data_IF_230161871257
#
_entry.id   IF_230161871257
#
_cell.length_a   1.000
_cell.length_b   1.000
_cell.length_c   1.000
_cell.angle_alpha   90.00
_cell.angle_beta   90.00
_cell.angle_gamma   90.00
#
_symmetry.space_group_name_H-M   'P 1'
#
loop_
_entity.id
_entity.type
_entity.pdbx_description
1 polymer ?
#
# COMPACT_ATOMS: atom_id res chain seq x y z
N UNK A 1 4.88 2.65 -9.73
CA UNK A 1 4.79 2.19 -8.36
C UNK A 1 5.62 1.71 -7.55
N UNK A 2 6.19 1.79 -6.66
CA UNK A 2 7.51 1.31 -6.00
C UNK A 2 6.79 -0.04 -4.91
N UNK A 3 7.65 -0.58 -4.66
CA UNK A 3 7.33 -1.84 -3.37
C UNK A 3 8.44 -1.86 -2.73
N UNK A 4 8.67 -1.80 -1.37
CA UNK A 4 9.76 -1.80 -0.63
C UNK A 4 9.37 -2.38 0.68
N UNK A 5 9.94 -3.46 0.87
CA UNK A 5 9.69 -4.65 1.68
C UNK A 5 10.46 -4.24 3.24
N UNK A 6 10.78 -3.61 4.40
CA UNK A 6 11.79 -3.55 5.03
C UNK A 6 11.83 -3.73 6.20
N UNK A 7 13.03 -4.46 6.70
CA UNK A 7 12.86 -5.12 8.77
C UNK A 7 13.75 -3.98 9.20
N UNK A 8 13.17 -3.58 10.04
CA UNK A 8 13.98 -2.72 11.40
C UNK A 8 14.03 -3.41 12.69
N UNK A 9 15.22 -3.14 13.18
CA UNK A 9 15.86 -4.00 14.37
C UNK A 9 15.53 -3.07 15.73
N UNK A 10 16.31 -1.61 15.11
CA UNK A 10 16.31 -0.71 16.08
C UNK A 10 16.87 0.81 15.56
N UNK A 11 17.32 0.55 14.17
CA UNK A 11 17.74 1.83 13.17
C UNK A 11 16.64 2.73 12.36
N UNK A 12 16.92 3.70 12.27
CA UNK A 12 16.37 4.79 11.39
C UNK A 12 16.71 4.49 10.21
N UNK A 13 15.42 4.37 9.16
CA UNK A 13 15.40 4.40 7.93
C UNK A 13 14.91 5.64 7.23
N UNK A 14 15.89 6.35 6.30
CA UNK A 14 15.53 7.18 5.40
C UNK A 14 14.50 6.74 4.68
N UNK A 15 13.66 6.93 3.68
CA UNK A 15 12.93 6.20 2.13
C UNK A 15 12.95 8.11 1.92
N UNK A 16 13.44 7.50 0.49
CA UNK A 16 13.50 8.60 -0.52
C UNK A 16 12.56 8.33 -1.75
N UNK A 17 11.66 9.44 -1.98
CA UNK A 17 10.90 9.60 -3.18
C UNK A 17 9.95 8.65 -3.22
N UNK A 18 8.58 9.52 -3.82
CA UNK A 18 7.55 9.01 -4.04
C UNK A 18 6.35 9.55 -3.50
N UNK A 19 5.64 10.76 -4.95
CA UNK A 19 4.49 11.41 -4.83
C UNK A 19 3.34 10.71 -3.74
N UNK A 20 3.43 9.15 -3.33
CA UNK A 20 2.71 9.18 -2.52
C UNK A 20 3.59 8.10 -1.28
N UNK A 21 3.50 7.68 -0.33
CA UNK A 21 3.74 6.45 0.18
C UNK A 21 2.97 6.49 1.48
N UNK A 22 2.43 4.75 1.31
CA UNK A 22 1.60 4.28 2.75
C UNK A 22 2.58 2.95 2.91
N UNK A 23 2.39 2.98 4.91
CA UNK A 23 3.26 1.93 5.26
C UNK A 23 2.10 1.27 5.74
N UNK A 24 2.38 0.01 5.57
CA UNK A 24 1.25 -0.98 5.75
C UNK A 24 2.58 -1.68 6.96
N UNK A 25 2.30 -1.91 7.86
CA UNK A 25 3.15 -2.09 8.74
C UNK A 25 2.50 -4.31 9.26
N UNK A 26 3.33 -5.08 8.94
CA UNK A 26 3.23 -6.45 9.18
C UNK A 26 4.00 -6.80 10.73
N UNK A 27 3.58 -6.11 11.81
CA UNK A 27 4.55 -6.64 13.30
C UNK A 27 3.98 -8.13 13.42
N UNK A 28 5.11 -8.78 14.17
CA UNK A 28 5.32 -9.31 15.29
C UNK A 28 5.62 -8.66 16.02
N UNK A 29 5.23 -8.05 17.47
CA UNK A 29 5.34 -6.84 18.44
C UNK A 29 6.60 -5.89 18.14
N UNK A 30 7.42 -5.05 17.51
CA UNK A 30 6.90 -3.49 18.36
C UNK A 30 6.16 -2.43 18.00
N UNK A 31 6.06 -1.29 18.59
CA UNK A 31 6.16 0.05 17.70
C UNK A 31 6.65 0.89 16.75
N UNK A 32 6.08 1.19 15.83
CA UNK A 32 6.81 2.60 15.07
C UNK A 32 6.35 3.37 14.85
N UNK A 33 7.64 4.37 15.16
CA UNK A 33 6.99 5.99 15.15
C UNK A 33 7.62 6.58 14.06
N UNK A 34 6.18 7.52 13.15
CA UNK A 34 7.03 8.83 12.38
C UNK A 34 6.74 10.05 12.84
N UNK A 35 7.59 11.03 13.07
CA UNK A 35 7.63 11.90 14.02
C UNK A 35 7.05 11.47 15.43
N UNK A 36 5.85 11.85 16.04
CA UNK A 36 5.44 11.49 17.61
C UNK A 36 4.44 10.31 17.68
N UNK A 37 4.21 9.75 16.16
CA UNK A 37 2.67 9.03 16.21
C UNK A 37 3.58 7.76 16.07
N UNK A 38 3.11 6.89 17.00
CA UNK A 38 2.98 5.17 16.70
C UNK A 38 1.85 4.93 15.92
N UNK A 39 2.75 3.87 15.27
CA UNK A 39 2.15 2.63 14.12
C UNK A 39 1.91 1.48 15.19
N UNK A 40 0.83 0.65 15.69
CA UNK A 40 0.82 -0.63 15.77
C UNK A 40 0.49 -1.64 14.34
N UNK A 41 0.59 -2.86 14.90
CA UNK A 41 0.27 -4.08 13.98
C UNK A 41 -1.20 -3.93 13.35
N UNK A 42 -0.97 -3.73 12.18
CA UNK A 42 -2.29 -4.33 11.16
C UNK A 42 -2.83 -2.84 10.60
N UNK A 43 -2.20 -1.56 11.17
CA UNK A 43 -2.27 -0.43 10.71
C UNK A 43 -1.76 0.31 9.47
N UNK A 44 -2.46 0.97 8.90
CA UNK A 44 -1.97 1.98 7.31
C UNK A 44 -1.74 3.01 7.95
N UNK A 45 -0.42 3.70 7.63
CA UNK A 45 -0.03 4.72 8.02
C UNK A 45 0.15 5.72 6.31
N UNK A 46 -1.13 6.65 5.97
CA UNK A 46 -1.12 7.96 4.60
C UNK A 46 -0.36 8.75 5.29
N UNK A 47 0.77 8.91 4.44
CA UNK A 47 1.47 9.91 4.42
C UNK A 47 0.62 11.51 2.86
N UNK A 48 1.23 12.65 3.84
CA UNK A 48 0.57 13.45 2.53
C UNK A 48 1.51 13.99 1.22
N UNK A 49 1.28 14.10 0.65
CA UNK A 49 1.88 14.32 -0.92
C UNK A 49 2.95 15.30 -1.10
N UNK A 50 3.58 15.44 0.16
CA UNK A 50 4.86 16.51 0.01
C UNK A 50 6.53 16.14 -0.30
N UNK A 51 6.56 16.82 -1.01
CA UNK A 51 8.36 16.41 -1.17
C UNK A 51 9.54 15.84 -0.12
N UNK A 52 9.85 15.49 0.60
CA UNK A 52 10.43 15.01 1.52
C UNK A 52 11.05 13.49 1.61
N UNK A 53 11.57 13.45 2.85
CA UNK A 53 12.21 11.82 3.09
C UNK A 53 10.99 11.36 4.42
N UNK A 54 10.41 9.95 4.73
CA UNK A 54 10.05 9.39 5.85
C UNK A 54 11.05 8.91 6.59
N UNK A 55 10.95 9.21 7.86
CA UNK A 55 11.41 8.70 9.12
C UNK A 55 11.22 7.65 9.65
N UNK A 56 11.45 6.65 9.93
CA UNK A 56 10.82 5.32 10.81
C UNK A 56 11.75 4.75 11.87
N UNK A 57 11.43 4.75 12.97
CA UNK A 57 12.04 4.42 14.04
C UNK A 57 10.80 2.92 15.37
N UNK A 58 12.10 2.39 14.99
CA UNK A 58 11.51 1.33 15.99
C UNK A 58 11.54 1.36 17.60
N UNK A 59 10.93 1.02 18.50
CA UNK A 59 11.17 1.94 19.65
C UNK A 59 10.83 0.37 20.59
N UNK A 60 10.89 -0.47 20.00
CA UNK A 60 10.70 -1.97 20.73
C UNK A 60 11.77 -2.81 21.09
N UNK A 61 12.14 -4.32 21.59
CA UNK A 61 12.72 -4.40 21.13
C UNK A 61 13.08 -5.69 20.37
N UNK A 62 12.25 -6.02 19.64
CA UNK A 62 11.73 -7.19 18.69
C UNK A 62 11.52 -6.50 17.49
N UNK A 63 11.52 -6.85 16.16
CA UNK A 63 11.88 -6.30 15.23
C UNK A 63 10.57 -6.16 13.92
N UNK A 64 10.91 -4.57 13.36
CA UNK A 64 9.42 -4.45 12.60
C UNK A 64 9.55 -4.65 11.39
N UNK A 65 8.14 -5.71 10.60
CA UNK A 65 8.51 -5.63 9.09
C UNK A 65 7.74 -4.54 8.69
N UNK A 66 8.00 -3.67 7.80
CA UNK A 66 7.14 -2.59 7.24
C UNK A 66 7.17 -2.92 5.70
N UNK A 67 5.50 -2.84 4.93
CA UNK A 67 5.49 -2.38 3.60
C UNK A 67 5.39 -1.08 3.02
N UNK A 68 6.47 -0.37 2.58
CA UNK A 68 6.19 1.27 2.15
C UNK A 68 5.64 0.74 0.44
N UNK A 69 4.31 1.63 0.34
CA UNK A 69 4.07 1.83 -0.84
C UNK A 69 4.02 2.55 -1.33
N UNK A 70 4.93 2.97 -2.71
CA UNK A 70 4.81 4.79 -2.87
C UNK A 70 4.32 4.44 -4.93
N UNK A 71 4.07 5.81 -5.01
CA UNK A 71 3.44 6.00 -6.20
C UNK A 71 2.86 7.00 -7.17
N UNK A 72 2.75 7.49 -8.48
CA UNK A 72 2.20 8.14 -9.18
C UNK A 72 1.18 8.25 -8.81
N UNK A 73 0.43 9.46 -8.61
CA UNK A 73 -1.54 9.23 -8.69
C UNK A 73 -1.53 8.98 -10.41
N UNK A 74 -2.41 8.03 -10.56
CA UNK A 74 -2.89 7.47 -11.72
C UNK A 74 -3.84 8.59 -12.58
N UNK A 75 -4.46 9.65 -11.76
CA UNK A 75 -5.55 10.66 -12.37
C UNK A 75 -6.31 9.96 -13.01
N UNK A 76 -6.95 9.07 -13.08
CA UNK A 76 -8.07 8.18 -13.62
C UNK A 76 -9.64 7.90 -13.01
N UNK A 77 -10.50 7.71 -13.45
CA UNK A 77 -11.73 7.37 -12.75
C UNK A 77 -11.89 5.72 -12.60
N UNK A 78 -12.10 5.56 -11.33
CA UNK A 78 -12.33 4.08 -10.66
C UNK A 78 -13.77 3.80 -10.67
N UNK A 79 -14.08 2.66 -11.31
CA UNK A 79 -14.97 1.98 -11.26
C UNK A 79 -14.67 0.63 -10.77
N UNK A 80 -15.23 0.06 -9.40
CA UNK A 80 -15.36 -1.10 -8.80
C UNK A 80 -16.02 -1.82 -8.65
N UNK A 81 -16.02 -3.06 -8.89
CA UNK A 81 -17.53 -4.12 -7.96
C UNK A 81 -16.85 -5.91 -8.25
N UNK A 82 -16.80 -6.25 -7.01
CA UNK A 82 -15.98 -7.28 -6.49
C UNK A 82 -14.53 -7.28 -7.12
N UNK A 83 -14.29 -8.72 -7.71
CA UNK A 83 -12.84 -8.42 -8.41
C UNK A 83 -12.33 -7.98 -9.73
N UNK A 84 -13.54 -7.05 -10.25
CA UNK A 84 -13.63 -6.02 -11.45
C UNK A 84 -12.94 -4.45 -11.38
N UNK A 85 -11.97 -4.20 -11.53
CA UNK A 85 -11.78 -2.40 -11.66
C UNK A 85 -11.34 -1.85 -13.10
N UNK A 86 -12.34 -1.35 -13.34
CA UNK A 86 -11.93 -0.30 -15.05
C UNK A 86 -12.46 0.98 -14.49
N UNK A 87 -12.30 1.44 -15.98
CA UNK A 87 -12.17 3.65 -15.74
C UNK A 87 -13.66 3.72 -15.52
N UNK A 88 -14.79 2.86 -16.47
CA UNK A 88 -16.11 3.38 -16.43
C UNK A 88 -17.24 2.56 -15.80
N UNK A 89 -18.46 2.72 -15.45
CA UNK A 89 -19.45 1.93 -15.34
C UNK A 89 -19.84 0.90 -16.19
N UNK A 90 -19.91 1.57 -17.64
CA UNK A 90 -19.90 1.06 -18.44
C UNK A 90 -18.97 -0.40 -18.82
N UNK A 91 -17.52 0.17 -18.79
CA UNK A 91 -16.57 -0.75 -18.80
C UNK A 91 -16.38 -1.95 -17.78
N UNK A 92 -17.01 -1.48 -16.80
CA UNK A 92 -16.93 -2.66 -15.66
C UNK A 92 -17.99 -3.62 -15.93
N UNK A 93 -19.39 -2.96 -16.43
CA UNK A 93 -20.37 -3.87 -16.74
C UNK A 93 -20.68 -4.33 -17.91
N UNK A 94 -19.61 -4.45 -18.82
CA UNK A 94 -19.41 -5.27 -19.97
C UNK A 94 -18.27 -6.36 -19.45
N UNK A 95 -17.01 -6.05 -18.99
CA UNK A 95 -16.04 -7.04 -18.66
C UNK A 95 -17.19 -8.06 -17.36
N UNK A 96 -18.09 -7.53 -16.56
CA UNK A 96 -18.77 -8.59 -15.80
C UNK A 96 -19.62 -10.02 -16.87
N UNK A 97 -20.05 -9.30 -17.93
CA UNK A 97 -21.14 -10.33 -18.65
C UNK A 97 -20.22 -10.65 -19.36
N UNK A 98 -18.67 -10.44 -19.69
CA UNK A 98 -17.59 -11.19 -20.85
C UNK A 98 -17.17 -12.39 -19.67
N UNK A 99 -17.25 -12.16 -18.31
CA UNK A 99 -16.63 -13.27 -17.34
C UNK A 99 -17.96 -14.41 -17.44
N UNK A 100 -18.91 -13.77 -17.01
CA UNK A 100 -20.43 -14.77 -17.03
C UNK A 100 -20.57 -15.52 -18.23
N UNK A 101 -20.32 -15.14 -18.90
CA UNK A 101 -20.11 -15.58 -21.06
C UNK A 101 -18.94 -16.88 -21.01
N UNK A 102 -18.09 -16.81 -19.77
CA UNK A 102 -17.31 -17.69 -19.95
C UNK A 102 -16.21 -16.91 -20.78
N UNK A 103 -15.51 -15.61 -21.47
CA UNK A 103 -14.63 -15.32 -22.07
C UNK A 103 -13.29 -15.16 -21.50
N UNK A 104 -12.87 -15.40 -20.82
CA UNK A 104 -12.02 -15.61 -19.67
C UNK A 104 -10.92 -16.79 -19.44
N UNK A 105 -11.59 -18.04 -20.03
CA UNK A 105 -10.83 -19.06 -20.05
C UNK A 105 -11.87 -19.83 -18.65
N UNK A 106 -11.24 -20.99 -18.64
CA UNK A 106 -10.93 -22.03 -17.78
C UNK A 106 -9.68 -22.36 -17.12
N UNK A 107 -9.61 -22.83 -15.88
CA UNK A 107 -8.32 -23.23 -15.29
C UNK A 107 -9.08 -25.51 -15.18
N UNK A 108 -8.13 -25.77 -16.29
CA UNK A 108 -8.47 -27.27 -15.90
C UNK A 108 -7.19 -28.22 -15.70
#
# INVERSE_FOLDING_TARGET
>A
MTFLKARLRRSQKPFSDGLFSFIRARFAPPRALHGERAISPSQLAVFEREAGGIRIRNTGSGTAELLLLSGLPIDEPVAAYGPFVMNTRAELAESIREYNAGKYGSLD
#
